data_IF_597392408879
#
_entry.id   IF_597392408879
#
_cell.length_a   1.000
_cell.length_b   1.000
_cell.length_c   1.000
_cell.angle_alpha   90.00
_cell.angle_beta   90.00
_cell.angle_gamma   90.00
#
_symmetry.space_group_name_H-M   'P 1'
#
loop_
_entity.id
_entity.type
_entity.pdbx_description
1 polymer ?
#
# COMPACT_ATOMS: atom_id res chain seq x y z
N UNK A 1 54.43 -12.02 -23.79
CA UNK A 1 53.63 -12.20 -22.25
C UNK A 1 52.77 -10.37 -22.51
N UNK A 2 51.70 -10.95 -23.31
CA UNK A 2 50.71 -9.83 -23.20
C UNK A 2 49.88 -9.62 -21.77
N UNK A 3 50.12 -8.77 -20.96
CA UNK A 3 49.28 -8.19 -19.79
C UNK A 3 47.49 -8.67 -20.34
N UNK A 4 46.62 -9.44 -19.42
CA UNK A 4 45.23 -9.94 -19.77
C UNK A 4 44.53 -8.59 -18.70
N UNK A 5 44.15 -7.77 -18.98
CA UNK A 5 43.10 -7.70 -17.82
C UNK A 5 42.14 -7.91 -17.10
N UNK A 6 41.89 -7.72 -15.60
CA UNK A 6 40.93 -8.45 -15.22
C UNK A 6 39.57 -8.73 -15.54
N UNK A 7 38.59 -9.47 -15.73
CA UNK A 7 37.62 -9.63 -16.51
C UNK A 7 36.61 -8.71 -15.50
N UNK A 8 36.13 -7.75 -16.16
CA UNK A 8 34.91 -7.31 -15.66
C UNK A 8 33.75 -7.78 -15.61
N UNK A 9 33.80 -8.68 -14.56
CA UNK A 9 33.12 -9.98 -14.16
C UNK A 9 32.27 -9.62 -12.75
N UNK A 10 32.94 -8.77 -12.03
CA UNK A 10 32.29 -8.14 -10.90
C UNK A 10 31.01 -7.33 -11.62
N UNK A 11 30.15 -7.54 -12.24
CA UNK A 11 29.32 -6.72 -12.40
C UNK A 11 28.14 -7.54 -10.91
N UNK A 12 28.30 -6.97 -10.06
CA UNK A 12 27.51 -6.87 -8.74
C UNK A 12 26.32 -7.56 -8.76
N UNK A 13 26.43 -8.29 -7.75
CA UNK A 13 24.97 -8.80 -6.85
C UNK A 13 24.16 -7.78 -6.80
N UNK A 14 23.42 -7.26 -7.93
CA UNK A 14 22.02 -6.27 -7.23
C UNK A 14 21.24 -7.09 -6.23
N UNK A 15 21.69 -7.07 -5.57
CA UNK A 15 20.38 -7.75 -4.10
C UNK A 15 19.50 -7.01 -4.66
N UNK A 16 18.32 -8.05 -5.03
CA UNK A 16 16.95 -7.29 -5.03
C UNK A 16 16.74 -7.68 -3.72
N UNK A 17 16.85 -6.43 -3.02
CA UNK A 17 16.19 -6.39 -1.48
C UNK A 17 14.63 -6.66 -2.15
N UNK A 18 14.25 -7.24 -2.08
CA UNK A 18 12.51 -7.19 -2.06
C UNK A 18 12.19 -7.43 -0.88
N UNK A 19 12.20 -6.07 -0.31
CA UNK A 19 11.42 -6.32 0.89
C UNK A 19 10.17 -6.38 0.94
N UNK A 20 9.59 -7.62 0.87
CA UNK A 20 8.29 -8.01 0.55
C UNK A 20 8.25 -6.98 2.21
N UNK A 21 8.04 -6.00 2.24
CA UNK A 21 7.39 -4.85 3.64
C UNK A 21 6.11 -5.95 3.84
N UNK A 22 6.07 -6.80 4.60
CA UNK A 22 5.00 -7.60 5.41
C UNK A 22 3.74 -6.48 5.37
N UNK A 23 2.59 -6.38 4.72
CA UNK A 23 1.69 -5.22 4.91
C UNK A 23 1.23 -5.34 5.96
N UNK A 24 1.79 -5.19 7.33
CA UNK A 24 0.40 -5.71 8.53
C UNK A 24 -0.75 -4.42 8.28
N UNK A 25 -1.38 -5.09 7.47
CA UNK A 25 -2.62 -4.36 7.20
C UNK A 25 -3.44 -3.99 8.67
N UNK A 26 -3.44 -3.29 9.40
CA UNK A 26 -4.17 -2.87 10.61
C UNK A 26 -5.21 -3.12 10.42
N UNK A 27 -6.18 -3.50 10.84
CA UNK A 27 -7.69 -3.63 10.53
C UNK A 27 -8.46 -2.49 10.93
N UNK A 28 -8.68 -2.00 9.32
CA UNK A 28 -9.59 -0.54 9.83
C UNK A 28 -10.76 -0.70 10.43
N UNK A 29 -11.13 0.18 11.15
CA UNK A 29 -12.58 -0.14 11.51
C UNK A 29 -12.96 0.90 10.90
N UNK A 30 -14.32 0.55 9.69
CA UNK A 30 -15.25 1.18 9.22
C UNK A 30 -16.38 1.26 9.16
N UNK A 31 -16.42 3.07 9.61
CA UNK A 31 -17.18 3.66 10.23
C UNK A 31 -18.81 3.36 9.41
N UNK A 32 -19.82 3.55 10.11
CA UNK A 32 -21.06 2.59 9.82
C UNK A 32 -21.57 4.72 8.59
N UNK A 33 -21.84 4.05 7.88
CA UNK A 33 -22.34 4.65 6.88
C UNK A 33 -23.27 5.76 7.19
N UNK A 34 -23.10 7.57 7.19
CA UNK A 34 -23.75 8.74 7.79
C UNK A 34 -24.41 9.31 6.74
N UNK A 35 -25.49 9.09 6.13
CA UNK A 35 -26.84 9.71 4.80
C UNK A 35 -26.49 11.16 5.09
N UNK A 36 -26.79 11.68 6.28
CA UNK A 36 -26.90 12.84 6.69
C UNK A 36 -26.12 14.15 6.22
N UNK A 37 -24.60 13.30 6.07
CA UNK A 37 -23.24 13.95 6.37
C UNK A 37 -22.35 13.05 5.48
N UNK A 38 -22.68 12.92 4.11
CA UNK A 38 -21.64 11.67 3.08
C UNK A 38 -19.85 12.23 3.54
N UNK A 39 -19.89 13.68 2.87
CA UNK A 39 -18.48 14.09 2.98
C UNK A 39 -17.94 13.97 4.07
N UNK A 40 -18.36 14.18 5.53
CA UNK A 40 -17.51 13.77 6.71
C UNK A 40 -16.92 12.12 6.60
N UNK A 41 -18.13 11.96 6.75
CA UNK A 41 -17.93 9.97 6.34
C UNK A 41 -16.83 9.79 5.58
N UNK A 42 -17.01 10.22 4.59
CA UNK A 42 -15.80 9.78 3.73
C UNK A 42 -14.39 10.74 4.48
N UNK A 43 -14.20 11.95 4.77
CA UNK A 43 -13.20 12.55 5.32
C UNK A 43 -12.54 11.15 6.33
N UNK A 44 -13.20 10.84 7.23
CA UNK A 44 -12.86 10.12 8.31
C UNK A 44 -12.24 8.87 7.37
N UNK A 45 -13.27 8.75 6.69
CA UNK A 45 -12.98 6.70 6.00
C UNK A 45 -11.38 7.51 5.33
N UNK A 46 -10.90 8.13 4.88
CA UNK A 46 -10.15 8.42 4.29
C UNK A 46 -8.62 8.50 5.54
N UNK A 47 -9.02 9.13 6.42
CA UNK A 47 -7.98 9.34 7.00
C UNK A 47 -7.69 7.87 7.72
N UNK A 48 -9.11 6.79 7.75
CA UNK A 48 -8.50 5.46 8.32
C UNK A 48 -7.68 4.64 7.30
N UNK A 49 -8.14 4.56 6.34
CA UNK A 49 -6.95 4.59 5.01
C UNK A 49 -5.32 5.20 5.29
N UNK A 50 -5.45 6.57 5.41
CA UNK A 50 -4.16 6.90 5.91
C UNK A 50 -3.20 5.98 7.31
N UNK A 51 -4.04 5.82 7.77
CA UNK A 51 -3.57 5.02 9.14
C UNK A 51 -3.50 3.78 9.09
N UNK A 52 -4.28 3.29 7.81
CA UNK A 52 -3.77 1.68 7.77
C UNK A 52 -2.77 1.35 6.53
N UNK A 53 -1.83 2.81 6.31
CA UNK A 53 -1.28 2.60 4.85
C UNK A 53 -1.76 2.16 3.90
N UNK A 54 -3.25 2.16 3.07
CA UNK A 54 -4.20 2.11 2.27
C UNK A 54 -3.94 3.13 1.15
N UNK A 55 -3.16 3.19 0.16
CA UNK A 55 -3.15 4.05 -0.67
C UNK A 55 -3.41 3.53 -2.26
N UNK A 56 -3.74 2.27 -2.32
CA UNK A 56 -4.64 1.16 -3.70
C UNK A 56 -5.91 1.71 -3.97
N UNK A 57 -6.15 2.68 -4.54
CA UNK A 57 -7.64 3.13 -5.01
C UNK A 57 -8.85 1.94 -5.00
N UNK A 58 -8.18 1.09 -5.63
CA UNK A 58 -9.39 -0.12 -5.77
C UNK A 58 -9.42 -0.89 -4.42
N UNK A 59 -8.64 -1.08 -3.07
CA UNK A 59 -8.69 -1.51 -2.09
C UNK A 59 -9.51 -0.44 -1.66
N UNK A 60 -9.11 1.01 -1.35
CA UNK A 60 -10.58 2.30 -0.67
C UNK A 60 -11.92 1.96 -1.34
N UNK A 61 -11.63 1.88 -2.33
CA UNK A 61 -13.44 1.98 -3.43
C UNK A 61 -13.99 0.46 -2.79
N UNK A 62 -13.45 -0.76 -2.89
CA UNK A 62 -13.98 -1.87 -1.93
C UNK A 62 -14.23 -1.70 -0.37
N UNK A 63 -14.12 -1.03 0.26
CA UNK A 63 -14.58 -0.65 1.35
C UNK A 63 -15.26 0.18 1.44
N UNK A 64 -15.86 1.42 0.54
CA UNK A 64 -16.77 2.26 0.58
C UNK A 64 -18.07 1.38 -0.16
N UNK A 65 -17.91 0.79 -0.68
CA UNK A 65 -18.95 -0.38 -1.22
C UNK A 65 -19.48 -0.89 -0.12
N UNK A 66 -18.39 -1.87 0.79
CA UNK A 66 -19.22 -2.49 1.87
C UNK A 66 -19.25 -2.15 2.41
N UNK A 67 -19.45 -0.49 3.29
CA UNK A 67 -19.96 0.22 3.97
C UNK A 67 -21.07 1.00 3.76
N UNK A 68 -21.64 0.84 2.50
CA UNK A 68 -22.74 1.21 1.74
C UNK A 68 -23.93 0.20 1.64
N UNK A 69 -23.25 -1.29 1.51
CA UNK A 69 -24.53 -1.88 1.60
C UNK A 69 -24.70 -2.90 3.14
N UNK A 70 -24.54 -2.32 3.34
CA UNK A 70 -24.53 -2.73 5.22
C UNK A 70 -25.60 -1.87 5.37
#
# INVERSE_FOLDING_TARGET
DRVEMPNSADIRLSESSNSSAGISAVAIKTPVFRSDKPELWFAQLESQFALGNISVDSTKFHYVIAALTL
#
